data_IF_948826664526
#
_entry.id   IF_948826664526
#
_cell.length_a   1.000
_cell.length_b   1.000
_cell.length_c   1.000
_cell.angle_alpha   90.00
_cell.angle_beta   90.00
_cell.angle_gamma   90.00
#
_symmetry.space_group_name_H-M   'P 1'
#
loop_
_entity.id
_entity.type
_entity.pdbx_description
1 polymer ?
#
# COMPACT_ATOMS: atom_id res chain seq x y z
N UNK A 1 -0.12 -43.68 -7.95
CA UNK A 1 0.14 -42.40 -7.47
C UNK A 1 -0.26 -41.22 -8.50
N UNK A 2 -1.58 -40.79 -8.54
CA UNK A 2 -1.70 -39.90 -9.80
C UNK A 2 -1.12 -38.19 -9.46
N UNK A 3 -0.52 -38.02 -10.34
CA UNK A 3 0.48 -36.58 -10.21
C UNK A 3 -0.97 -35.74 -10.43
N UNK A 4 -1.43 -34.99 -9.26
CA UNK A 4 -1.97 -34.01 -9.22
C UNK A 4 -1.83 -32.95 -10.25
N UNK A 5 -1.92 -32.96 -11.36
CA UNK A 5 -2.32 -32.24 -12.47
C UNK A 5 -2.73 -30.77 -11.99
N UNK A 6 -1.68 -29.75 -12.01
CA UNK A 6 -2.20 -28.09 -11.54
C UNK A 6 -3.24 -27.78 -12.64
N UNK A 7 -4.24 -27.74 -11.83
CA UNK A 7 -5.46 -27.25 -12.71
C UNK A 7 -4.91 -25.56 -13.21
N UNK A 8 -5.43 -25.84 -14.58
CA UNK A 8 -4.85 -24.23 -15.13
C UNK A 8 -5.30 -23.65 -14.47
N UNK A 9 -4.49 -22.22 -14.61
CA UNK A 9 -4.93 -21.16 -13.97
C UNK A 9 -5.86 -20.29 -14.67
N UNK A 10 -7.37 -20.28 -13.73
CA UNK A 10 -8.48 -19.60 -14.31
C UNK A 10 -8.27 -18.11 -14.49
N UNK A 11 -9.03 -17.57 -15.70
CA UNK A 11 -9.07 -16.14 -15.50
C UNK A 11 -10.03 -15.92 -14.30
N UNK A 12 -11.27 -16.57 -13.90
CA UNK A 12 -12.23 -16.49 -12.47
C UNK A 12 -10.70 -16.05 -11.58
N UNK A 13 -10.09 -17.08 -10.69
CA UNK A 13 -8.76 -16.39 -9.94
C UNK A 13 -8.47 -15.57 -10.00
N UNK A 14 -7.48 -14.87 -11.57
CA UNK A 14 -6.91 -13.65 -11.53
C UNK A 14 -8.13 -12.46 -11.55
N UNK A 15 -9.46 -12.52 -11.41
CA UNK A 15 -10.57 -11.55 -11.49
C UNK A 15 -10.46 -11.50 -9.95
N UNK A 16 -10.68 -12.87 -9.62
CA UNK A 16 -10.81 -12.84 -7.80
C UNK A 16 -9.96 -11.91 -6.95
N UNK A 17 -8.63 -12.33 -7.48
CA UNK A 17 -7.71 -11.64 -6.73
C UNK A 17 -7.62 -10.03 -7.10
N UNK A 18 -7.98 -9.38 -8.79
CA UNK A 18 -8.06 -8.03 -8.72
C UNK A 18 -9.33 -7.52 -7.96
N UNK A 19 -9.91 -8.09 -8.08
CA UNK A 19 -11.14 -7.77 -7.29
C UNK A 19 -11.27 -7.44 -6.15
N UNK A 20 -10.92 -8.41 -5.31
CA UNK A 20 -10.16 -7.96 -3.34
C UNK A 20 -9.38 -6.49 -3.47
N UNK A 21 -8.28 -7.05 -4.58
CA UNK A 21 -7.21 -5.70 -4.60
C UNK A 21 -7.86 -4.50 -4.57
N UNK A 22 -8.82 -3.96 -5.47
CA UNK A 22 -9.21 -2.94 -6.03
C UNK A 22 -10.61 -2.25 -5.19
N UNK A 23 -11.16 -3.51 -5.03
CA UNK A 23 -11.97 -3.50 -3.15
C UNK A 23 -11.61 -2.60 -2.20
N UNK A 24 -10.53 -3.01 -1.70
CA UNK A 24 -9.65 -2.22 -0.92
C UNK A 24 -9.89 -1.14 -0.83
N UNK A 25 -9.04 -0.23 -1.89
CA UNK A 25 -9.23 1.15 -1.87
C UNK A 25 -10.39 2.01 -1.83
N UNK A 26 -11.19 1.07 -2.73
CA UNK A 26 -12.94 2.12 -2.37
C UNK A 26 -13.24 1.83 -1.36
N UNK A 27 -13.27 0.98 -0.95
CA UNK A 27 -13.95 0.71 0.91
C UNK A 27 -12.82 1.24 2.18
N UNK A 28 -11.45 1.37 2.09
CA UNK A 28 -11.35 2.42 2.62
C UNK A 28 -11.19 4.03 2.42
N UNK A 29 -11.54 4.36 1.24
CA UNK A 29 -11.79 5.75 1.18
C UNK A 29 -13.01 6.14 1.08
N UNK A 30 -14.01 5.42 1.15
CA UNK A 30 -15.64 5.12 1.60
C UNK A 30 -16.03 5.02 2.43
N UNK A 31 -15.18 4.71 3.53
CA UNK A 31 -15.07 4.04 5.35
C UNK A 31 -15.96 3.03 5.17
N UNK A 32 -16.22 1.83 4.30
CA UNK A 32 -16.71 0.68 4.46
C UNK A 32 -15.97 -0.46 5.31
N UNK A 33 -16.26 -0.04 6.61
CA UNK A 33 -15.49 -0.84 7.27
C UNK A 33 -15.62 -2.60 7.67
N UNK A 34 -16.34 -3.04 7.44
CA UNK A 34 -16.81 -4.17 7.40
C UNK A 34 -16.45 -4.69 6.15
N UNK A 35 -16.55 -4.28 5.11
CA UNK A 35 -16.39 -4.94 3.67
C UNK A 35 -14.46 -4.39 3.15
N UNK A 36 -13.83 -3.15 4.24
CA UNK A 36 -12.50 -3.28 4.02
C UNK A 36 -12.25 -4.55 4.83
N UNK A 37 -12.62 -4.48 5.67
CA UNK A 37 -12.03 -5.98 6.82
C UNK A 37 -11.94 -7.34 5.89
N UNK A 38 -13.27 -7.65 4.97
CA UNK A 38 -13.30 -8.52 4.50
C UNK A 38 -12.16 -8.67 3.13
N UNK A 39 -11.14 -7.71 2.88
CA UNK A 39 -10.40 -7.90 2.16
C UNK A 39 -9.06 -8.58 2.30
N UNK A 40 -8.94 -9.30 4.02
CA UNK A 40 -7.91 -9.42 4.19
C UNK A 40 -8.15 -11.18 4.72
N UNK A 41 -7.41 -11.82 4.86
CA UNK A 41 -7.76 -13.04 6.30
C UNK A 41 -7.54 -12.44 7.35
N UNK A 42 -7.92 -13.03 8.04
CA UNK A 42 -8.05 -12.37 9.66
C UNK A 42 -6.54 -12.43 10.20
N UNK A 43 -5.50 -13.17 9.94
CA UNK A 43 -3.78 -13.13 10.34
C UNK A 43 -3.45 -12.02 9.28
N UNK A 44 -4.23 -11.09 8.24
CA UNK A 44 -3.52 -10.98 6.93
C UNK A 44 -2.37 -9.60 7.64
N UNK A 45 -1.40 -8.87 7.18
CA UNK A 45 -1.05 -8.08 7.72
C UNK A 45 -0.38 -6.80 6.42
N UNK A 46 -0.48 -5.86 7.08
CA UNK A 46 -0.11 -4.11 6.04
C UNK A 46 0.92 -3.74 6.38
N UNK A 47 2.00 -3.30 5.36
CA UNK A 47 3.09 -2.37 5.55
C UNK A 47 3.20 -1.41 4.93
N UNK A 48 2.61 0.05 5.60
CA UNK A 48 2.87 1.24 4.79
C UNK A 48 3.72 2.30 5.71
N UNK A 49 3.93 3.19 5.21
CA UNK A 49 5.10 4.69 5.65
C UNK A 49 4.79 4.70 6.99
N UNK A 50 3.27 4.69 7.43
CA UNK A 50 2.98 5.51 8.98
C UNK A 50 2.35 4.00 9.91
N UNK A 51 2.57 2.29 9.15
CA UNK A 51 1.75 1.30 9.91
C UNK A 51 2.51 0.28 9.55
N UNK A 52 2.41 -0.77 10.30
CA UNK A 52 3.15 -1.74 10.00
C UNK A 52 2.97 -2.99 10.91
N UNK A 53 1.42 -4.00 10.37
CA UNK A 53 1.59 -4.95 11.50
C UNK A 53 0.02 -5.59 10.98
N UNK A 54 -0.91 -6.02 11.78
CA UNK A 54 -1.92 -6.54 11.73
C UNK A 54 -2.91 -5.85 11.19
N UNK A 55 -3.64 -6.08 9.93
CA UNK A 55 -4.47 -5.30 9.79
C UNK A 55 -5.59 -4.82 10.14
N UNK A 56 -5.94 -5.50 11.12
CA UNK A 56 -7.59 -5.43 11.96
C UNK A 56 -7.03 -3.80 12.75
N UNK A 57 -6.12 -3.91 13.11
CA UNK A 57 -5.36 -2.96 13.97
C UNK A 57 -4.97 -1.57 12.88
N UNK A 58 -4.62 -1.69 11.36
CA UNK A 58 -4.37 -0.85 10.91
C UNK A 58 -5.92 0.03 10.27
N UNK A 59 -7.09 -1.44 10.24
CA UNK A 59 -8.55 -0.34 10.32
C UNK A 59 -8.80 0.31 11.29
N UNK A 60 -8.95 0.37 12.41
CA UNK A 60 -8.63 0.86 13.48
C UNK A 60 -8.10 2.38 13.67
N UNK A 61 -6.83 2.38 13.23
CA UNK A 61 -6.27 3.62 12.44
C UNK A 61 -6.54 4.73 11.52
N UNK A 62 -6.80 3.24 10.48
CA UNK A 62 -7.90 4.42 9.59
C UNK A 62 -9.11 5.44 10.02
N UNK A 63 -9.93 4.38 11.03
CA UNK A 63 -11.37 5.08 11.46
C UNK A 63 -11.23 6.91 11.76
N UNK A 64 -9.74 6.74 12.67
CA UNK A 64 -9.22 7.58 13.06
C UNK A 64 -8.68 9.17 12.39
N UNK A 65 -8.62 8.15 11.13
CA UNK A 65 -7.62 9.28 9.97
C UNK A 65 -8.46 10.05 9.10
N UNK A 66 -8.03 11.39 8.56
CA UNK A 66 -8.47 12.16 7.54
C UNK A 66 -8.80 11.34 6.53
N UNK A 67 -9.57 11.94 5.33
CA UNK A 67 -9.86 11.67 4.34
C UNK A 67 -8.40 11.03 2.96
N UNK A 68 -8.61 10.65 2.45
CA UNK A 68 -7.39 10.10 1.24
C UNK A 68 -8.37 9.39 0.28
N UNK A 69 -7.31 9.35 -0.55
CA UNK A 69 -8.01 8.84 -2.04
C UNK A 69 -6.74 7.96 -2.84
N UNK A 70 -7.17 6.80 -2.98
CA UNK A 70 -6.56 5.37 -3.69
C UNK A 70 -6.69 5.05 -5.05
N UNK A 71 -6.20 5.82 -6.07
CA UNK A 71 -6.51 5.19 -7.36
C UNK A 71 -5.49 3.78 -7.27
N UNK A 72 -6.17 2.60 -7.72
CA UNK A 72 -5.84 1.80 -7.67
C UNK A 72 -6.29 1.01 -9.37
N UNK A 73 -4.59 0.77 -9.88
CA UNK A 73 -4.98 1.06 -11.20
C UNK A 73 -4.99 -1.16 -10.92
N UNK A 74 -4.78 -1.62 -12.67
CA UNK A 74 -5.22 -2.90 -12.87
C UNK A 74 -4.13 -3.72 -12.30
N UNK A 75 -4.32 -4.58 -11.25
CA UNK A 75 -3.25 -5.22 -10.61
C UNK A 75 -2.38 -6.28 -11.95
N UNK A 76 -1.31 -6.81 -11.89
CA UNK A 76 -0.21 -7.62 -12.29
C UNK A 76 -0.48 -8.78 -11.10
N UNK A 77 -1.75 -10.28 -12.01
CA UNK A 77 -1.87 -11.35 -10.90
C UNK A 77 -0.81 -12.43 -11.33
N UNK A 78 -0.14 -12.98 -10.27
CA UNK A 78 0.56 -14.62 -11.09
C UNK A 78 0.03 -15.03 -9.63
N UNK A 79 -0.71 -16.50 -10.03
CA UNK A 79 -1.69 -17.18 -9.73
C UNK A 79 -0.59 -18.98 -9.48
N UNK A 80 -0.99 -19.42 -8.56
CA UNK A 80 -0.17 -21.07 -8.29
C UNK A 80 -0.86 -21.68 -7.04
N UNK A 81 -1.52 -22.42 -7.89
CA UNK A 81 -2.61 -23.31 -6.66
C UNK A 81 -3.56 -22.08 -6.20
N UNK A 82 -3.44 -22.46 -4.60
CA UNK A 82 -4.16 -21.64 -3.50
C UNK A 82 -3.32 -20.68 -2.99
N UNK A 83 -2.07 -19.79 -3.47
CA UNK A 83 -1.28 -19.17 -3.57
C UNK A 83 -1.30 -18.11 -4.83
N UNK A 84 -1.46 -16.96 -4.40
CA UNK A 84 -1.02 -15.33 -5.74
C UNK A 84 -0.09 -14.42 -5.17
N UNK A 85 0.32 -13.85 -6.02
CA UNK A 85 1.11 -12.63 -5.62
C UNK A 85 0.50 -11.58 -6.56
N UNK A 86 0.43 -10.31 -6.48
CA UNK A 86 0.45 -8.82 -7.24
C UNK A 86 1.36 -8.20 -6.92
N UNK A 87 1.23 -7.48 -8.06
CA UNK A 87 2.21 -6.50 -7.89
C UNK A 87 0.49 -5.10 -8.79
N UNK A 88 0.53 -4.18 -8.03
CA UNK A 88 -0.36 -2.95 -8.36
C UNK A 88 0.00 -1.44 -8.00
N UNK A 89 0.06 -0.75 -9.64
CA UNK A 89 0.33 0.43 -9.24
C UNK A 89 -0.49 0.77 -8.75
N UNK A 90 -0.40 2.42 -7.97
CA UNK A 90 -1.36 3.17 -7.22
C UNK A 90 -0.78 4.70 -6.91
N UNK A 91 -1.99 5.70 -7.10
CA UNK A 91 -1.32 7.02 -6.32
C UNK A 91 -2.60 7.03 -5.31
N UNK A 92 -1.59 7.56 -4.71
CA UNK A 92 -2.56 8.09 -3.09
C UNK A 92 -2.34 9.68 -3.17
N UNK A 93 -3.65 9.97 -2.98
CA UNK A 93 -3.70 11.51 -2.84
C UNK A 93 -4.18 12.03 -1.30
N UNK A 94 -3.68 12.78 -0.82
CA UNK A 94 -3.79 13.21 0.53
C UNK A 94 -3.80 14.88 0.99
N UNK A 95 -4.56 15.18 1.26
CA UNK A 95 -4.95 17.08 1.54
C UNK A 95 -4.71 16.77 3.06
N UNK A 96 -3.78 18.01 3.78
CA UNK A 96 -3.56 17.92 4.87
C UNK A 96 -2.96 19.51 5.23
N UNK A 97 -2.99 19.89 6.24
CA UNK A 97 -2.09 20.97 6.58
C UNK A 97 -0.88 20.78 7.60
N UNK A 98 -0.11 21.42 6.89
CA UNK A 98 1.84 21.68 7.75
C UNK A 98 2.06 23.41 7.64
N UNK A 99 2.28 23.01 9.17
CA UNK A 99 2.67 24.62 8.98
C UNK A 99 1.61 25.27 9.30
N UNK A 100 0.13 25.21 8.87
CA UNK A 100 -1.20 26.41 8.72
C UNK A 100 -1.03 26.15 7.13
N UNK A 101 -0.35 25.63 6.00
CA UNK A 101 -0.39 25.60 5.07
C UNK A 101 -1.15 24.28 4.54
N UNK A 102 -2.30 24.79 3.73
CA UNK A 102 -2.90 23.78 3.13
C UNK A 102 -2.16 22.93 2.11
N UNK A 103 -2.36 21.63 1.74
CA UNK A 103 -1.60 21.09 0.99
C UNK A 103 -1.74 20.05 0.12
N UNK A 104 -1.64 19.72 -1.13
CA UNK A 104 -1.88 18.25 -1.61
C UNK A 104 -0.53 17.46 -1.83
N UNK A 105 -0.86 16.42 -1.14
CA UNK A 105 0.27 15.28 -1.17
C UNK A 105 -0.30 14.20 -2.22
N UNK A 106 0.87 13.93 -3.53
CA UNK A 106 0.68 12.89 -4.28
C UNK A 106 1.79 11.91 -4.32
N UNK A 107 1.06 10.53 -3.72
CA UNK A 107 2.50 9.71 -3.95
C UNK A 107 2.04 8.78 -4.83
N UNK A 108 2.98 8.22 -5.71
CA UNK A 108 3.32 7.05 -6.29
C UNK A 108 3.71 5.65 -5.80
N UNK A 109 3.29 5.09 -6.11
CA UNK A 109 3.94 3.37 -5.84
C UNK A 109 3.32 2.10 -6.33
N UNK A 110 3.99 1.18 -5.50
CA UNK A 110 2.99 0.10 -5.77
C UNK A 110 2.63 -0.48 -4.60
N UNK A 111 1.68 -1.87 -4.79
CA UNK A 111 1.14 -2.41 -3.61
C UNK A 111 1.95 -4.14 -4.28
N UNK A 112 2.51 -4.58 -3.36
CA UNK A 112 3.05 -5.98 -3.58
C UNK A 112 2.11 -6.90 -2.47
N UNK A 113 1.24 -7.30 -3.25
CA UNK A 113 0.11 -8.57 -2.31
C UNK A 113 0.48 -9.90 -2.20
N UNK A 114 0.78 -10.44 -1.11
CA UNK A 114 0.76 -12.02 -1.05
C UNK A 114 -1.14 -12.48 -0.95
N UNK A 115 -1.64 -13.12 -1.68
CA UNK A 115 -2.91 -13.52 -1.42
C UNK A 115 -3.05 -14.88 -0.98
N UNK A 116 -4.32 -15.41 -0.46
CA UNK A 116 -4.45 -16.62 -0.59
C UNK A 116 -5.93 -16.95 -0.49
N UNK A 117 -6.32 -18.52 -0.86
CA UNK A 117 -7.63 -18.74 -1.22
C UNK A 117 -7.59 -19.96 0.26
N UNK A 118 -8.77 -19.55 0.54
CA UNK A 118 -9.00 -20.38 1.94
C UNK A 118 -10.63 -20.24 1.54
N UNK A 119 -11.12 -21.61 2.41
CA UNK A 119 -12.16 -22.38 1.60
C UNK A 119 -13.22 -21.69 0.74
N UNK A 120 -12.10 -21.58 -0.15
CA UNK A 120 -12.56 -21.03 -1.64
C UNK A 120 -12.44 -18.94 -2.08
N UNK A 121 -12.13 -18.76 -0.91
CA UNK A 121 -12.15 -17.37 -1.06
C UNK A 121 -10.70 -16.73 -0.94
N UNK A 122 -10.42 -16.05 -2.33
CA UNK A 122 -8.82 -15.18 -2.07
C UNK A 122 -9.37 -13.94 -1.07
N UNK A 123 -8.57 -13.98 -0.65
CA UNK A 123 -8.19 -12.55 0.59
C UNK A 123 -6.60 -11.72 0.62
N UNK A 124 -6.11 -11.03 0.86
CA UNK A 124 -4.31 -10.21 0.90
C UNK A 124 -4.46 -11.42 2.45
N UNK A 125 -3.16 -11.86 2.01
CA UNK A 125 -2.33 -12.72 3.21
C UNK A 125 -1.51 -11.17 3.44
N UNK A 126 -1.01 -10.47 3.12
CA UNK A 126 0.06 -9.44 2.99
C UNK A 126 0.07 -8.41 2.42
N UNK A 127 0.38 -6.97 2.27
CA UNK A 127 0.52 -5.85 1.70
C UNK A 127 1.35 -5.19 1.85
N UNK A 128 2.49 -5.05 1.40
CA UNK A 128 3.31 -4.17 0.95
C UNK A 128 3.42 -2.85 0.37
N UNK A 129 3.50 -1.93 0.64
CA UNK A 129 3.34 -0.16 -0.28
C UNK A 129 5.15 0.04 -0.50
N UNK A 130 5.39 -0.32 -1.72
CA UNK A 130 7.13 -0.08 -2.55
C UNK A 130 6.95 1.52 -3.04
N UNK A 131 7.03 2.58 -2.86
CA UNK A 131 7.08 4.15 -2.69
C UNK A 131 8.23 4.21 -3.99
N UNK A 132 7.57 4.90 -5.39
CA UNK A 132 8.65 5.38 -6.50
C UNK A 132 8.87 6.60 -6.82
N UNK A 133 8.03 7.79 -6.26
CA UNK A 133 7.85 9.38 -5.84
C UNK A 133 6.45 9.76 -5.74
N UNK A 134 7.03 10.77 -5.20
CA UNK A 134 6.31 11.91 -4.29
C UNK A 134 6.32 13.25 -4.73
N UNK A 135 5.63 13.94 -4.66
CA UNK A 135 4.94 15.36 -4.64
C UNK A 135 4.07 16.37 -3.71
N UNK A 136 4.50 17.00 -3.18
CA UNK A 136 3.97 18.22 -1.95
C UNK A 136 3.41 19.57 -3.26
N UNK A 137 1.97 19.45 -3.17
CA UNK A 137 2.03 21.03 -3.83
C UNK A 137 1.23 21.90 -3.04
N UNK A 138 1.02 22.94 -2.58
CA UNK A 138 0.19 24.29 -2.08
C UNK A 138 -1.06 24.02 -2.68
N UNK A 139 -2.31 24.13 -1.84
CA UNK A 139 -3.87 24.46 -2.83
C UNK A 139 -3.63 25.28 -2.96
N UNK A 140 -3.47 26.27 -2.59
CA UNK A 140 -2.96 27.32 -3.12
C UNK A 140 -1.66 28.07 -3.16
N UNK A 141 -0.94 28.29 -4.01
CA UNK A 141 -0.10 29.03 -4.11
C UNK A 141 0.62 30.69 -2.87
N UNK A 142 1.35 30.29 -2.24
CA UNK A 142 1.56 31.13 -1.41
C UNK A 142 3.47 31.38 -1.08
N UNK A 143 3.81 32.76 -0.56
CA UNK A 143 5.02 32.67 -0.32
C UNK A 143 5.27 32.33 1.06
N UNK A 144 4.33 31.93 1.72
CA UNK A 144 4.41 31.47 3.13
C UNK A 144 4.56 29.50 3.20
N UNK A 145 4.29 29.17 2.21
CA UNK A 145 4.50 27.56 1.57
C UNK A 145 6.42 27.91 0.77
N UNK A 146 6.15 28.78 -0.01
CA UNK A 146 7.74 28.37 -1.04
C UNK A 146 8.66 29.12 0.83
N UNK A 147 8.48 29.92 1.71
CA UNK A 147 9.59 29.78 2.86
C UNK A 147 9.55 28.64 3.62
N UNK A 148 8.42 28.25 3.68
CA UNK A 148 8.02 26.60 4.45
C UNK A 148 9.18 25.26 3.82
N UNK A 149 8.84 25.45 2.23
CA UNK A 149 9.78 24.14 1.39
C UNK A 149 11.15 24.95 1.50
N UNK A 150 11.65 26.09 1.29
CA UNK A 150 12.96 26.10 1.33
C UNK A 150 14.09 25.81 3.04
N UNK A 151 13.02 26.21 3.94
CA UNK A 151 13.50 25.71 5.38
C UNK A 151 13.45 23.85 5.64
N UNK A 152 12.60 23.63 5.44
CA UNK A 152 12.62 21.83 5.78
C UNK A 152 13.73 21.01 4.81
N UNK A 153 14.51 20.27 5.60
CA UNK A 153 15.53 20.06 5.49
C UNK A 153 14.91 18.41 4.52
N UNK A 154 14.14 18.50 3.45
CA UNK A 154 13.68 17.05 2.79
C UNK A 154 14.71 15.97 2.55
N UNK A 155 16.50 16.77 2.52
CA UNK A 155 16.89 16.05 1.70
C UNK A 155 17.44 14.67 2.62
N UNK A 156 16.52 14.94 3.99
CA UNK A 156 17.22 14.23 4.85
C UNK A 156 16.60 12.50 4.59
N UNK A 157 15.46 12.71 3.76
CA UNK A 157 14.33 11.29 3.50
C UNK A 157 15.12 10.77 2.43
N UNK A 158 14.69 9.13 2.05
CA UNK A 158 14.74 9.19 0.58
C UNK A 158 13.73 9.72 -0.72
N UNK A 159 14.65 10.28 -1.34
CA UNK A 159 13.71 10.37 -2.76
C UNK A 159 12.64 10.00 -3.16
N UNK A 160 11.94 8.56 -2.85
CA UNK A 160 10.94 7.99 -3.68
C UNK A 160 9.77 8.80 -2.78
N UNK A 161 10.06 8.17 -1.36
CA UNK A 161 8.99 8.94 -0.05
C UNK A 161 8.84 10.24 0.72
N UNK A 162 10.04 10.94 0.37
CA UNK A 162 10.31 12.35 0.87
C UNK A 162 9.51 12.94 1.37
N UNK A 163 8.43 13.76 0.65
CA UNK A 163 7.13 14.25 1.04
C UNK A 163 6.25 13.54 1.96
N UNK A 164 6.32 12.36 1.66
CA UNK A 164 5.49 11.28 2.69
C UNK A 164 6.49 11.62 4.06
N UNK A 165 7.26 11.34 4.27
CA UNK A 165 8.05 11.44 5.49
C UNK A 165 7.92 12.72 6.19
N UNK A 166 8.01 13.73 5.36
CA UNK A 166 8.18 15.07 6.19
C UNK A 166 6.64 15.21 6.27
N UNK A 167 5.84 14.77 5.42
CA UNK A 167 4.13 14.94 5.98
C UNK A 167 3.90 14.25 7.29
N UNK A 168 4.54 12.68 7.23
CA UNK A 168 4.45 11.90 8.71
C UNK A 168 5.08 13.30 10.04
N UNK A 169 6.08 13.45 9.63
CA UNK A 169 7.06 14.18 11.07
C UNK A 169 6.29 15.66 11.51
N UNK A 170 5.97 16.00 10.24
CA UNK A 170 4.99 17.32 10.63
C UNK A 170 3.93 16.90 11.38
N UNK A 171 3.21 16.31 11.52
CA UNK A 171 2.20 15.52 12.33
C UNK A 171 2.31 14.72 13.78
N UNK A 172 3.92 14.80 14.03
CA UNK A 172 4.34 13.82 15.24
C UNK A 172 4.14 12.59 15.33
N UNK A 173 4.50 12.02 13.72
CA UNK A 173 3.99 10.56 13.47
C UNK A 173 5.67 10.01 13.18
N UNK A 174 5.90 8.90 13.49
CA UNK A 174 7.32 8.03 12.91
C UNK A 174 6.95 7.40 11.66
N UNK A 175 8.06 7.29 11.14
CA UNK A 175 7.98 6.37 9.95
C UNK A 175 7.52 4.66 10.47
N UNK A 176 6.69 3.95 9.96
CA UNK A 176 6.83 2.81 10.01
C UNK A 176 7.71 1.67 9.10
N UNK A 177 9.43 1.42 9.83
CA UNK A 177 10.47 1.33 9.20
C UNK A 177 10.02 -0.33 9.68
N UNK A 178 10.54 -1.48 8.45
CA UNK A 178 11.45 -0.25 6.64
C UNK A 178 10.51 0.03 5.92
N UNK A 179 10.49 1.30 5.52
CA UNK A 179 10.13 2.10 4.31
C UNK A 179 10.20 1.33 3.04
N UNK A 180 9.43 0.38 1.86
CA UNK A 180 9.98 0.00 1.05
C UNK A 180 10.12 0.94 -0.66
N UNK A 181 10.79 0.71 -0.65
CA UNK A 181 11.64 1.96 -1.95
C UNK A 181 12.01 0.92 -2.85
N UNK A 182 12.45 1.34 -4.48
CA UNK A 182 12.85 0.30 -5.30
C UNK A 182 14.55 0.54 -4.93
N UNK A 183 15.39 -0.56 -5.37
CA UNK A 183 17.01 -0.28 -4.81
C UNK A 183 17.11 -0.64 -3.35
N UNK A 184 16.57 -0.77 -2.25
CA UNK A 184 16.53 -0.91 -0.90
C UNK A 184 16.86 -2.67 -0.42
N UNK A 185 17.94 -2.75 0.12
CA UNK A 185 17.86 -4.43 0.10
C UNK A 185 16.94 -4.99 0.79
N UNK A 186 15.80 -4.33 1.49
CA UNK A 186 14.90 -4.46 2.45
C UNK A 186 13.33 -4.93 1.20
N UNK A 187 13.52 -4.49 0.27
CA UNK A 187 12.14 -4.29 -0.74
C UNK A 187 12.79 -5.73 -1.82
N UNK A 188 13.76 -5.90 -1.71
CA UNK A 188 15.05 -6.93 -2.78
C UNK A 188 14.44 -8.02 -2.32
N UNK A 189 14.62 -8.60 -0.85
CA UNK A 189 14.34 -9.54 0.35
C UNK A 189 12.69 -9.52 0.78
N UNK A 190 12.08 -8.45 0.08
CA UNK A 190 10.32 -8.79 0.28
C UNK A 190 10.05 -9.11 -1.06
N UNK A 191 10.19 -9.05 -1.86
CA UNK A 191 10.19 -9.43 -3.47
C UNK A 191 10.55 -10.94 -3.48
N UNK A 192 11.94 -11.39 -3.07
CA UNK A 192 12.63 -12.63 -3.20
C UNK A 192 11.61 -13.46 -2.12
N UNK A 193 11.34 -12.96 -0.94
CA UNK A 193 9.89 -14.08 -0.56
C UNK A 193 9.14 -14.11 -0.73
N UNK A 194 8.29 -13.13 -1.25
CA UNK A 194 7.13 -13.20 -2.37
C UNK A 194 7.30 -14.18 -3.44
N UNK A 195 8.13 -14.21 -3.92
CA UNK A 195 8.62 -15.46 -5.08
C UNK A 195 8.87 -16.63 -4.97
N UNK A 196 9.45 -16.77 -3.89
CA UNK A 196 9.69 -18.27 -3.31
C UNK A 196 8.40 -18.93 -2.54
N UNK A 197 7.46 -17.80 -1.99
CA UNK A 197 6.47 -18.26 -1.45
C UNK A 197 5.29 -18.68 -2.31
N UNK A 198 5.50 -17.87 -3.80
CA UNK A 198 4.28 -18.22 -4.87
C UNK A 198 4.79 -19.38 -5.45
N UNK A 199 6.02 -19.76 -5.40
CA UNK A 199 6.74 -21.18 -5.88
C UNK A 199 6.42 -22.18 -5.32
N UNK A 200 5.90 -22.17 -3.72
CA UNK A 200 5.54 -23.46 -2.97
C UNK A 200 6.68 -23.59 -2.16
N UNK A 201 7.90 -23.01 -2.33
CA UNK A 201 9.20 -23.15 -1.59
C UNK A 201 8.85 -22.56 -0.06
#
# INVERSE_FOLDING_TARGET
MTEKIPLPMTAEDKLACADVIVSWGLCRDQRRWPELLSTFHPDGEIAVSWFRGPFAEFVEHCKRGGPSKHLIMAPLVRVNGERATAETTIVILVRQAIEGQSVDMTSRARFLDRLERRGGEWKILERAAVYEQDRLDPVVPTEAFARMMHDVQVAQYPEPYRYMALRLASAGRPLAEPVHYDGAPHTGALIARYAIWLAGK
#
